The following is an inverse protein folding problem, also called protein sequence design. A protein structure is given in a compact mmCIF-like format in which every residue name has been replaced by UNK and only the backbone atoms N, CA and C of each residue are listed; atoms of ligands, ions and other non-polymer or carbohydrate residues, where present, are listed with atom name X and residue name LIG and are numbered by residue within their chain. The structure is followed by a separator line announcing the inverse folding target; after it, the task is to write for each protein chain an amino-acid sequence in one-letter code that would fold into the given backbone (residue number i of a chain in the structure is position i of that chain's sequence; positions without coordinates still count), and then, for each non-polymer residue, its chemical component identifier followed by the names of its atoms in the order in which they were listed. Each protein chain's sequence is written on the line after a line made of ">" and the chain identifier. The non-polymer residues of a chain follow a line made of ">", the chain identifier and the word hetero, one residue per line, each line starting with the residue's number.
data_IF_391603660012
#
_entry.id   IF_391603660012
#
_cell.length_a   1.000
_cell.length_b   1.000
_cell.length_c   1.000
_cell.angle_alpha   90.00
_cell.angle_beta   90.00
_cell.angle_gamma   90.00
#
_symmetry.space_group_name_H-M   'P 1'
#
loop_
_entity.id
_entity.type
_entity.pdbx_description
1 polymer ?
#
# COMPACT_ATOMS: atom_id res chain seq x y z
N UNK A 1 -14.44 -2.04 -8.16
CA UNK A 1 -14.56 -0.77 -8.22
C UNK A 1 -12.83 -0.50 -8.31
N UNK A 2 -12.34 0.60 -9.22
CA UNK A 2 -11.43 0.71 -9.14
C UNK A 2 -10.67 1.34 -7.33
N UNK A 3 -9.75 1.50 -6.92
CA UNK A 3 -8.52 1.06 -5.60
C UNK A 3 -8.61 3.16 -5.02
N UNK A 4 -8.74 3.60 -6.10
CA UNK A 4 -9.19 5.07 -5.90
C UNK A 4 -10.60 5.37 -5.76
N UNK A 5 -11.92 5.20 -6.15
CA UNK A 5 -13.13 5.39 -5.83
C UNK A 5 -13.18 4.26 -3.90
N UNK A 6 -12.90 3.41 -3.67
CA UNK A 6 -13.15 2.85 -2.63
C UNK A 6 -12.44 3.73 -1.62
N UNK A 7 -11.27 4.66 -1.76
CA UNK A 7 -10.33 5.39 -1.03
C UNK A 7 -11.01 7.00 -0.65
N UNK A 8 -11.88 7.29 -2.10
CA UNK A 8 -12.18 8.72 -1.97
C UNK A 8 -13.71 8.23 -1.33
N UNK A 9 -14.59 6.93 -1.54
CA UNK A 9 -15.91 7.04 -0.75
C UNK A 9 -15.15 6.52 1.14
N UNK A 10 -13.96 6.12 0.91
CA UNK A 10 -13.71 6.00 3.00
C UNK A 10 -12.96 7.20 3.13
N UNK A 11 -12.59 8.18 2.66
CA UNK A 11 -12.24 9.62 2.85
C UNK A 11 -13.20 10.96 2.83
N UNK A 12 -14.73 10.27 2.40
CA UNK A 12 -15.58 11.04 2.62
C UNK A 12 -16.25 12.19 1.00
N UNK A 13 -15.42 11.51 0.29
CA UNK A 13 -16.01 11.71 -1.06
C UNK A 13 -15.46 13.17 -1.23
N UNK A 14 -13.81 13.20 -0.79
CA UNK A 14 -12.82 14.52 -0.71
C UNK A 14 -13.60 14.84 -2.62
N UNK A 15 -13.08 16.60 -2.88
CA UNK A 15 -13.17 16.87 -4.31
C UNK A 15 -11.62 17.71 -4.56
N UNK A 16 -11.14 17.57 -5.77
CA UNK A 16 -9.90 18.04 -6.55
C UNK A 16 -8.61 17.23 -6.14
N UNK A 17 -9.00 15.89 -5.20
CA UNK A 17 -7.85 15.37 -4.36
C UNK A 17 -7.44 13.70 -5.60
N UNK A 18 -7.92 13.65 -6.46
CA UNK A 18 -7.84 12.69 -7.09
C UNK A 18 -6.64 12.25 -7.84
N UNK A 19 -5.71 13.58 -8.22
CA UNK A 19 -4.12 13.11 -8.72
C UNK A 19 -2.91 13.07 -7.63
N UNK A 20 -3.51 13.58 -5.91
CA UNK A 20 -3.01 13.24 -5.29
C UNK A 20 -2.54 11.79 -4.87
N UNK A 21 -4.00 11.18 -4.63
CA UNK A 21 -4.51 10.23 -4.15
C UNK A 21 -4.28 8.69 -5.23
N UNK A 22 -4.15 9.34 -6.56
CA UNK A 22 -3.42 8.59 -7.56
C UNK A 22 -2.10 8.38 -7.53
N UNK A 23 -1.60 9.25 -6.85
CA UNK A 23 0.17 9.66 -6.59
C UNK A 23 0.70 8.44 -5.20
N UNK A 24 -0.41 8.76 -4.30
CA UNK A 24 -0.25 8.30 -3.06
C UNK A 24 -0.90 6.71 -3.88
N UNK A 25 -1.46 6.03 -4.51
CA UNK A 25 -1.65 4.54 -4.42
C UNK A 25 -0.62 3.89 -5.72
N UNK A 26 -0.55 4.67 -6.52
CA UNK A 26 0.47 4.34 -7.15
C UNK A 26 2.34 3.86 -6.41
N UNK A 27 2.51 4.93 -5.23
CA UNK A 27 3.58 4.32 -4.53
C UNK A 27 3.22 3.22 -3.55
N UNK A 28 2.14 2.96 -3.23
CA UNK A 28 1.44 2.15 -2.65
C UNK A 28 1.87 0.46 -3.19
N UNK A 29 1.31 0.73 -4.58
CA UNK A 29 1.33 -0.45 -5.29
C UNK A 29 2.79 -0.97 -5.86
N UNK A 30 3.52 0.30 -6.17
CA UNK A 30 4.69 -0.07 -6.38
C UNK A 30 5.31 -0.80 -5.48
N UNK A 31 5.23 0.01 -3.63
CA UNK A 31 5.96 -0.82 -2.64
C UNK A 31 5.35 -2.47 -2.23
N UNK A 32 3.83 -2.57 -2.30
CA UNK A 32 3.23 -3.88 -2.49
C UNK A 32 4.43 -4.69 -2.88
N UNK A 33 4.14 -4.17 -4.58
CA UNK A 33 4.78 -5.61 -5.55
C UNK A 33 6.37 -5.28 -5.31
N UNK A 34 6.66 -5.16 -4.73
CA UNK A 34 8.57 -5.08 -4.83
C UNK A 34 8.33 -6.07 -3.44
N UNK A 35 7.28 -6.08 -2.20
CA UNK A 35 7.66 -6.83 -0.80
C UNK A 35 6.69 -8.35 -1.04
N UNK A 36 5.71 -8.38 -2.37
CA UNK A 36 5.46 -9.51 -2.81
C UNK A 36 6.55 -10.13 -4.22
N UNK A 37 7.02 -9.16 -4.72
CA UNK A 37 8.43 -9.74 -5.59
C UNK A 37 6.95 -10.24 -6.82
N UNK A 38 6.47 -9.37 -7.16
CA UNK A 38 5.77 -9.35 -8.22
C UNK A 38 5.15 -8.65 -9.22
N UNK A 39 5.21 -8.59 -10.10
CA UNK A 39 4.72 -7.42 -11.63
C UNK A 39 3.59 -6.70 -11.21
N UNK A 40 2.66 -7.30 -10.60
CA UNK A 40 1.19 -6.85 -10.50
C UNK A 40 0.64 -6.84 -9.29
N UNK A 41 -0.04 -6.27 -8.89
CA UNK A 41 -0.68 -6.62 -7.20
C UNK A 41 -2.17 -7.67 -7.58
N UNK A 42 -2.01 -8.96 -6.91
CA UNK A 42 -3.21 -9.75 -6.74
C UNK A 42 -4.29 -9.48 -6.42
N UNK A 43 -5.38 -9.41 -6.80
CA UNK A 43 -6.37 -9.12 -6.79
C UNK A 43 -6.90 -9.35 -4.83
N UNK A 44 -6.21 -10.69 -4.54
CA UNK A 44 -7.04 -11.26 -2.92
C UNK A 44 -6.11 -10.44 -2.23
N UNK A 45 -5.14 -9.21 -2.49
CA UNK A 45 -4.56 -8.20 -1.31
C UNK A 45 -4.69 -7.08 -2.14
N UNK A 46 -5.59 -6.45 -3.04
CA UNK A 46 -5.97 -4.88 -3.44
C UNK A 46 -6.29 -4.54 -2.39
N UNK A 47 -7.02 -5.02 -1.28
CA UNK A 47 -7.32 -4.01 0.05
C UNK A 47 -6.24 -3.34 1.17
N UNK A 48 -5.12 -3.95 0.58
CA UNK A 48 -4.14 -3.37 1.16
C UNK A 48 -3.79 -2.02 0.91
N UNK A 49 -4.01 -2.20 -0.31
CA UNK A 49 -3.43 -1.10 -0.92
C UNK A 49 -4.46 0.40 -0.73
N UNK A 50 -5.35 -0.20 -0.79
CA UNK A 50 -6.65 0.92 -0.29
C UNK A 50 -6.38 1.77 1.17
N UNK A 51 -6.43 0.57 2.18
CA UNK A 51 -6.27 1.17 3.51
C UNK A 51 -4.62 1.59 3.53
N UNK A 52 -3.67 1.31 3.50
CA UNK A 52 -2.43 1.88 3.42
C UNK A 52 -1.93 3.16 2.53
N UNK A 53 -2.98 3.10 1.76
CA UNK A 53 -3.19 4.68 1.10
C UNK A 53 -4.22 5.99 1.76
N UNK A 54 -5.13 4.91 2.55
CA UNK A 54 -5.25 6.05 3.54
C UNK A 54 -4.92 6.44 4.82
N UNK A 55 -4.04 5.53 5.24
CA UNK A 55 -2.88 5.62 6.27
C UNK A 55 -1.99 6.92 6.17
N UNK A 56 -1.26 6.57 4.76
CA UNK A 56 -0.66 7.35 4.01
C UNK A 56 -1.26 9.04 3.63
N UNK A 57 -2.29 9.13 3.30
CA UNK A 57 -3.09 10.44 2.83
C UNK A 57 -3.18 10.82 4.63
N UNK A 58 -3.27 9.87 5.42
CA UNK A 58 -3.99 10.80 6.79
C UNK A 58 -2.69 11.64 7.41
N UNK A 59 -1.40 10.78 7.06
CA UNK A 59 -0.32 10.79 7.82
C UNK A 59 0.21 12.01 7.27
N UNK A 60 0.16 12.47 5.39
CA UNK A 60 1.07 13.23 5.10
C UNK A 60 0.21 14.88 5.52
N UNK A 61 -1.50 14.28 6.08
CA UNK A 61 -2.26 15.69 6.13
C UNK A 61 -1.77 16.08 7.25
N UNK A 62 -1.34 15.08 8.10
CA UNK A 62 -0.89 15.57 9.68
C UNK A 62 -0.07 16.12 9.83
N UNK A 63 1.47 16.03 9.03
CA UNK A 63 2.72 16.48 9.19
C UNK A 63 2.80 18.00 9.07
N UNK A 64 1.76 18.34 7.74
CA UNK A 64 1.34 19.66 8.12
C UNK A 64 0.99 20.47 9.59
N UNK A 65 0.28 19.95 9.84
CA UNK A 65 -0.36 20.40 11.15
C UNK A 65 0.51 20.25 12.09
N UNK A 66 1.83 19.52 12.24
CA UNK A 66 2.28 19.61 12.95
C UNK A 66 3.75 19.34 12.80
N UNK A 67 4.28 20.47 12.00
CA UNK A 67 5.39 21.42 11.59
C UNK A 67 6.13 22.04 12.46
N UNK A 68 6.37 21.64 13.22
CA UNK A 68 7.19 22.06 14.55
C UNK A 68 7.68 20.83 14.93
N UNK A 69 8.72 20.22 13.82
CA UNK A 69 10.10 19.57 14.76
C UNK A 69 10.45 18.53 13.28
N UNK A 70 11.77 19.13 13.35
CA UNK A 70 13.62 18.62 12.74
C UNK A 70 13.46 18.54 11.07
N UNK A 71 13.92 19.43 10.65
CA UNK A 71 14.95 19.26 9.61
C UNK A 71 16.37 18.70 9.64
N UNK A 72 16.44 17.29 8.91
CA UNK A 72 17.06 16.59 8.97
C UNK A 72 16.95 15.08 8.98
N UNK A 73 16.17 14.50 8.99
CA UNK A 73 16.18 13.05 8.71
C UNK A 73 15.40 12.69 7.00
N UNK A 74 16.47 12.32 6.79
CA UNK A 74 16.27 11.59 5.07
C UNK A 74 14.69 10.62 5.31
N UNK A 75 13.65 11.14 3.98
CA UNK A 75 12.89 10.33 3.78
C UNK A 75 12.90 8.72 3.62
N UNK A 76 13.40 8.40 5.25
CA UNK A 76 12.61 6.65 4.88
C UNK A 76 11.41 6.64 5.18
N UNK A 77 10.48 6.47 3.94
CA UNK A 77 9.63 6.33 4.24
C UNK A 77 9.11 4.94 5.27
N UNK A 78 9.06 5.48 6.32
CA UNK A 78 9.08 4.19 7.31
C UNK A 78 8.47 2.94 7.18
N UNK A 79 8.84 1.66 7.46
CA UNK A 79 8.47 0.59 6.84
C UNK A 79 7.33 0.05 7.75
N UNK A 80 6.62 0.88 8.71
CA UNK A 80 5.37 0.95 8.81
C UNK A 80 3.74 0.59 8.64
N UNK A 81 3.84 1.27 7.41
CA UNK A 81 2.36 1.46 6.84
C UNK A 81 1.96 0.05 6.32
N UNK A 82 2.80 -0.62 6.57
CA UNK A 82 2.86 -1.92 5.91
C UNK A 82 2.63 -3.21 7.00
N UNK A 83 2.67 -2.46 8.36
CA UNK A 83 3.34 -3.79 9.48
C UNK A 83 1.99 -4.72 9.54
N UNK A 84 1.02 -3.92 9.63
CA UNK A 84 -0.58 -4.82 10.29
C UNK A 84 -0.59 -5.75 9.02
N UNK A 85 -0.08 -6.17 7.50
CA UNK A 85 -0.49 -6.77 6.99
C UNK A 85 0.97 -7.69 6.82
N UNK A 86 1.53 -7.51 6.91
CA UNK A 86 3.19 -8.50 6.79
C UNK A 86 2.66 -10.22 6.69
N UNK A 87 1.92 -10.24 7.80
CA UNK A 87 1.51 -11.85 7.92
C UNK A 87 0.57 -11.97 6.63
N UNK A 88 -0.46 -11.55 5.82
CA UNK A 88 -1.20 -11.58 4.42
C UNK A 88 -0.06 -11.70 3.12
N UNK A 89 0.84 -10.62 3.11
CA UNK A 89 1.75 -10.90 2.47
C UNK A 89 2.88 -11.72 2.54
N UNK A 90 3.26 -12.59 3.70
CA UNK A 90 4.13 -13.91 4.03
C UNK A 90 3.03 -14.83 3.62
N UNK A 91 1.70 -15.18 3.78
CA UNK A 91 1.18 -16.51 3.97
C UNK A 91 0.23 -16.44 2.54
N UNK A 92 0.57 -14.97 1.18
CA UNK A 92 0.58 -14.72 0.10
C UNK A 92 1.44 -15.69 -1.17
N UNK A 93 3.18 -15.21 -0.60
CA UNK A 93 4.19 -15.83 -0.69
C UNK A 93 4.33 -17.31 -0.89
N UNK A 94 4.00 -17.58 0.39
CA UNK A 94 3.70 -19.11 0.81
C UNK A 94 2.69 -20.08 -0.41
N UNK A 95 1.77 -19.76 -0.14
CA UNK A 95 0.94 -20.76 -0.78
C UNK A 95 1.20 -20.23 -2.66
N UNK A 96 2.21 -19.29 -2.87
CA UNK A 96 2.55 -19.26 -4.22
C UNK A 96 3.87 -20.16 -4.57
N UNK A 97 4.88 -20.27 -3.27
CA UNK A 97 5.95 -21.23 -3.62
C UNK A 97 4.99 -22.76 -3.56
N UNK A 98 4.32 -23.01 -2.81
CA UNK A 98 3.49 -24.57 -2.74
C UNK A 98 3.58 -24.86 -3.69
N UNK A 99 2.75 -24.03 -4.45
CA UNK A 99 1.90 -24.60 -5.79
C UNK A 99 3.41 -24.47 -6.69
N UNK A 100 4.11 -23.79 -6.50
CA UNK A 100 5.12 -23.64 -7.99
C UNK A 100 6.48 -25.30 -7.62
N UNK A 101 6.41 -25.30 -5.87
CA UNK A 101 6.87 -27.26 -5.74
C UNK A 101 5.93 -28.35 -6.13
N UNK A 102 5.15 -28.16 -6.00
CA UNK A 102 4.02 -29.33 -6.84
C UNK A 102 4.02 -29.47 -8.47
N UNK A 103 4.24 -28.22 -9.38
CA UNK A 103 4.36 -28.57 -10.29
C UNK A 103 5.73 -29.10 -11.52
N UNK A 104 6.42 -29.95 -10.40
CA UNK A 104 7.59 -30.84 -10.62
C UNK A 104 7.07 -32.35 -10.59
N UNK A 105 6.55 -33.00 -11.97
CA UNK A 105 6.75 -34.20 -11.82
C UNK A 105 5.71 -34.16 -13.37
N UNK A 106 6.51 -35.19 -14.14
CA UNK A 106 6.27 -35.30 -15.19
C UNK A 106 7.16 -35.54 -16.57
#
# INVERSE_FOLDING_TARGET
>A
MAVLDDVKVLLGNPEGLDNKLNTIINLTENRLKTLLNEDTVPAELEYIVTEVTIIRFNKIGSEGVSSHSVEGESMSFNDNDFAGYLDDIEAYKNKKNEVKGKLKFL
#
